data_IF_137557071023
#
_entry.id   IF_137557071023
#
_cell.length_a   1.000
_cell.length_b   1.000
_cell.length_c   1.000
_cell.angle_alpha   90.00
_cell.angle_beta   90.00
_cell.angle_gamma   90.00
#
_symmetry.space_group_name_H-M   'P 1'
#
loop_
_entity.id
_entity.type
_entity.pdbx_description
1 polymer ?
#
# COMPACT_ATOMS: atom_id res chain seq x y z
N UNK A 1 -21.38 -3.25 16.70
CA UNK A 1 -20.60 -3.60 17.41
C UNK A 1 -19.62 -2.29 17.48
N UNK A 2 -19.09 -1.75 18.47
CA UNK A 2 -18.65 -0.59 19.01
C UNK A 2 -17.13 -0.66 19.62
N UNK A 3 -15.99 -0.40 18.75
CA UNK A 3 -14.57 0.05 19.20
C UNK A 3 -13.86 1.28 19.69
N UNK A 4 -13.59 1.18 21.03
CA UNK A 4 -13.13 2.55 21.79
C UNK A 4 -12.05 2.50 21.72
N UNK A 5 -11.43 3.10 20.61
CA UNK A 5 -10.02 3.29 20.74
C UNK A 5 -9.31 4.17 21.84
N UNK A 6 -10.07 5.02 22.73
CA UNK A 6 -9.46 6.04 23.68
C UNK A 6 -9.68 5.11 24.97
N UNK A 7 -10.20 4.05 25.09
CA UNK A 7 -10.06 3.31 26.03
C UNK A 7 -9.15 2.26 25.77
N UNK A 8 -8.37 1.90 24.53
CA UNK A 8 -7.49 0.83 24.40
C UNK A 8 -6.12 0.96 25.10
N UNK A 9 -5.80 -0.45 26.29
CA UNK A 9 -4.85 -0.18 27.10
C UNK A 9 -3.38 -0.52 25.90
N UNK A 10 -3.21 -0.72 24.89
CA UNK A 10 -2.36 -1.00 23.84
C UNK A 10 -2.36 0.04 22.35
N UNK A 11 -3.25 1.13 22.75
CA UNK A 11 -3.12 2.67 21.97
C UNK A 11 -1.66 2.84 21.61
N UNK A 12 -1.05 3.50 20.16
CA UNK A 12 -0.29 3.54 20.00
C UNK A 12 1.02 2.64 20.30
N UNK A 13 0.87 1.27 20.94
CA UNK A 13 1.84 0.27 21.24
C UNK A 13 1.68 -0.80 19.50
N UNK A 14 0.24 -0.75 19.88
CA UNK A 14 -0.37 -1.90 18.67
C UNK A 14 -1.28 -1.41 17.54
N UNK A 15 -0.80 -0.06 17.57
CA UNK A 15 -2.13 0.18 16.01
C UNK A 15 -1.42 0.02 15.09
N UNK A 16 -0.33 -0.21 14.53
CA UNK A 16 0.38 -0.34 13.14
C UNK A 16 0.57 -1.99 12.65
N UNK A 17 -0.36 -2.90 13.47
CA UNK A 17 -0.82 -3.94 13.54
C UNK A 17 -2.32 -4.30 13.74
N UNK A 18 -3.21 -3.39 14.25
CA UNK A 18 -4.40 -3.55 14.57
C UNK A 18 -5.60 -3.75 13.20
N UNK A 19 -6.25 -4.43 13.68
CA UNK A 19 -7.85 -4.32 12.53
C UNK A 19 -8.02 -3.24 12.18
N UNK A 20 -8.20 -2.09 13.26
CA UNK A 20 -8.90 -0.43 12.94
C UNK A 20 -8.33 0.02 12.00
N UNK A 21 -6.83 -0.19 12.05
CA UNK A 21 -6.05 0.20 10.97
C UNK A 21 -6.34 0.14 9.52
N UNK A 22 -6.65 -1.34 9.81
CA UNK A 22 -6.68 -2.04 8.41
C UNK A 22 -7.70 -1.63 7.59
N UNK A 23 -8.39 -1.59 8.21
CA UNK A 23 -10.52 -0.93 8.24
C UNK A 23 -10.37 0.13 7.11
N UNK A 24 -9.39 1.37 8.20
CA UNK A 24 -9.13 2.92 7.81
C UNK A 24 -8.74 3.49 6.93
N UNK A 25 -8.14 2.45 6.22
CA UNK A 25 -6.82 2.50 5.27
C UNK A 25 -5.26 2.37 5.98
N UNK A 26 -4.74 1.61 5.35
CA UNK A 26 -3.44 1.59 5.60
C UNK A 26 -2.26 2.85 5.39
N UNK A 27 -1.23 3.06 5.26
CA UNK A 27 -0.39 4.62 5.58
C UNK A 27 -1.15 5.18 4.39
N UNK A 28 -1.65 6.36 4.70
CA UNK A 28 -1.71 7.15 3.96
C UNK A 28 -1.17 7.92 2.97
N UNK A 29 0.00 7.72 2.74
CA UNK A 29 0.66 7.73 1.60
C UNK A 29 0.97 6.40 0.46
N UNK A 30 0.37 5.34 0.64
CA UNK A 30 0.74 3.86 0.14
C UNK A 30 1.45 3.21 0.74
N UNK A 31 2.61 2.13 -0.35
CA UNK A 31 3.46 1.25 0.18
C UNK A 31 4.26 1.10 -1.25
N UNK A 32 5.15 1.74 -0.76
CA UNK A 32 6.44 2.11 -2.20
C UNK A 32 7.08 0.16 -2.14
N UNK A 33 6.91 -0.68 -3.10
CA UNK A 33 6.93 -2.12 -3.57
C UNK A 33 7.90 -1.40 -4.74
N UNK A 34 9.54 -2.31 -4.08
CA UNK A 34 10.57 -2.40 -5.58
C UNK A 34 9.95 -3.53 -6.70
N UNK A 35 10.76 -3.72 -7.69
CA UNK A 35 9.95 -4.88 -8.64
C UNK A 35 10.52 -6.44 -7.96
N UNK A 36 11.23 -6.65 -7.28
CA UNK A 36 11.22 -7.46 -6.59
C UNK A 36 10.29 -8.22 -5.40
N UNK A 37 10.04 -7.24 -4.65
CA UNK A 37 8.84 -7.30 -3.77
C UNK A 37 7.28 -7.15 -4.80
N UNK A 38 6.89 -6.43 -5.67
CA UNK A 38 5.90 -6.79 -6.14
C UNK A 38 6.01 -8.65 -6.94
N UNK A 39 7.17 -8.83 -7.18
CA UNK A 39 7.24 -10.26 -7.69
C UNK A 39 6.80 -10.97 -7.09
N UNK A 40 7.47 -11.23 -5.55
CA UNK A 40 7.13 -11.89 -4.88
C UNK A 40 5.38 -11.63 -4.04
N UNK A 41 4.85 -10.86 -4.37
CA UNK A 41 2.97 -10.64 -3.90
C UNK A 41 2.71 -11.10 -4.78
N UNK A 42 3.18 -11.18 -6.19
CA UNK A 42 2.68 -12.07 -7.61
C UNK A 42 2.65 -13.79 -7.26
N UNK A 43 4.24 -13.91 -6.92
CA UNK A 43 3.64 -15.21 -6.64
C UNK A 43 3.16 -15.94 -5.63
N UNK A 44 2.93 -14.66 -4.30
CA UNK A 44 1.90 -15.86 -3.14
C UNK A 44 0.55 -15.40 -3.56
N UNK A 45 -0.08 -14.42 -4.76
CA UNK A 45 -1.25 -13.98 -5.36
C UNK A 45 -1.34 -15.46 -5.91
N UNK A 46 -0.67 -16.02 -6.92
CA UNK A 46 -0.78 -17.14 -7.54
C UNK A 46 -1.08 -18.20 -6.89
N UNK A 47 -0.26 -18.30 -5.81
CA UNK A 47 -0.40 -19.34 -4.55
C UNK A 47 -1.69 -19.32 -4.21
N UNK A 48 -2.42 -18.37 -4.16
CA UNK A 48 -3.65 -17.93 -3.55
C UNK A 48 -3.54 -17.70 -1.98
N UNK A 49 -2.07 -17.14 -1.62
CA UNK A 49 -2.15 -16.75 -0.11
C UNK A 49 -2.61 -15.20 -0.47
N UNK A 50 -2.60 -14.33 -1.23
CA UNK A 50 -3.03 -13.47 -1.17
C UNK A 50 -3.81 -12.33 -1.83
N UNK A 51 -4.46 -11.45 -1.93
CA UNK A 51 -5.56 -10.87 -3.56
C UNK A 51 -4.27 -10.47 -4.27
N UNK A 52 -4.47 -10.52 -5.62
CA UNK A 52 -3.69 -9.99 -6.66
C UNK A 52 -3.60 -8.88 -6.61
N UNK A 53 -2.43 -8.08 -6.81
CA UNK A 53 -2.03 -6.54 -6.37
C UNK A 53 -3.10 -5.74 -7.71
N UNK A 54 -3.32 -4.90 -7.24
CA UNK A 54 -4.62 -4.05 -7.85
C UNK A 54 -3.71 -2.41 -7.76
N UNK A 55 -2.63 -2.57 -8.54
CA UNK A 55 -1.57 -1.36 -8.37
C UNK A 55 -2.80 -0.04 -9.24
N UNK A 56 -2.80 0.78 -8.28
CA UNK A 56 -3.09 2.27 -8.52
C UNK A 56 -2.09 3.19 -8.79
N UNK A 57 -1.79 3.10 -10.24
CA UNK A 57 -0.90 4.26 -10.74
C UNK A 57 -0.74 5.65 -10.66
N UNK A 58 -0.76 6.35 -10.41
CA UNK A 58 -0.22 8.06 -9.93
C UNK A 58 0.10 8.82 -11.01
N UNK A 59 -1.04 8.98 -12.27
CA UNK A 59 -0.70 8.98 -13.72
C UNK A 59 -0.10 10.29 -13.76
N UNK A 60 -0.30 11.20 -12.80
CA UNK A 60 0.82 12.52 -12.45
C UNK A 60 2.22 12.25 -12.43
N UNK A 61 2.76 11.20 -11.81
CA UNK A 61 3.88 10.94 -12.32
C UNK A 61 4.24 10.36 -13.28
N UNK A 62 3.64 9.39 -14.10
CA UNK A 62 3.65 8.51 -15.39
C UNK A 62 3.71 9.85 -16.52
N UNK A 63 3.09 10.60 -16.47
CA UNK A 63 3.25 12.07 -17.66
C UNK A 63 4.48 12.76 -17.15
N UNK A 64 4.96 13.08 -15.57
CA UNK A 64 6.21 13.55 -15.65
C UNK A 64 7.10 13.22 -16.48
N UNK A 65 7.37 11.95 -15.96
CA UNK A 65 8.65 11.13 -16.41
C UNK A 65 8.77 11.15 -18.37
N UNK A 66 7.47 10.76 -19.00
CA UNK A 66 7.64 11.27 -20.75
C UNK A 66 7.99 12.42 -20.90
N UNK A 67 7.57 13.59 -19.90
CA UNK A 67 8.19 15.02 -20.74
C UNK A 67 9.46 15.04 -20.18
N UNK A 68 10.26 14.95 -19.68
CA UNK A 68 11.95 14.49 -19.06
C UNK A 68 12.32 14.03 -20.26
N UNK A 69 11.96 12.67 -21.15
CA UNK A 69 12.04 12.18 -22.50
C UNK A 69 12.48 12.99 -23.72
N UNK A 70 11.23 13.59 -23.48
CA UNK A 70 11.09 14.10 -24.99
C UNK A 70 11.95 15.41 -25.14
N UNK A 71 12.36 15.88 -24.22
CA UNK A 71 13.12 17.19 -24.42
C UNK A 71 14.77 17.01 -24.52
N UNK A 72 14.88 15.76 -24.23
CA UNK A 72 16.45 15.85 -24.53
C UNK A 72 16.77 14.73 -25.77
N UNK A 73 16.09 15.02 -26.65
CA UNK A 73 16.08 14.66 -28.45
C UNK A 73 15.77 15.65 -29.29
#
# INVERSE_FOLDING_TARGET
MLIDCDTCQVRGIGCGDCVVSVILGGPPDGVELDETERAALDVLAQAGMVPRLQLVTDQRQTAAGRRGRRHSA
#
